data_IF_631977722194
#
_entry.id   IF_631977722194
#
_cell.length_a   1.000
_cell.length_b   1.000
_cell.length_c   1.000
_cell.angle_alpha   90.00
_cell.angle_beta   90.00
_cell.angle_gamma   90.00
#
_symmetry.space_group_name_H-M   'P 1'
#
loop_
_entity.id
_entity.type
_entity.pdbx_description
1 polymer ?
#
# COMPACT_ATOMS: atom_id res chain seq x y z
N UNK A 1 10.32 11.86 -11.35
CA UNK A 1 8.97 13.04 -10.59
C UNK A 1 8.90 12.53 -9.02
N UNK A 2 8.89 13.87 -8.27
CA UNK A 2 9.16 13.58 -6.82
C UNK A 2 7.33 14.09 -6.66
N UNK A 3 7.01 13.38 -5.28
CA UNK A 3 5.82 13.76 -4.88
C UNK A 3 5.56 13.11 -3.34
N UNK A 4 4.37 13.23 -2.64
CA UNK A 4 4.43 13.33 -1.26
C UNK A 4 3.85 11.57 -1.15
N UNK A 5 4.10 10.78 0.10
CA UNK A 5 3.21 9.44 0.19
C UNK A 5 2.23 9.70 1.11
N UNK A 6 1.11 9.63 1.22
CA UNK A 6 0.30 9.86 3.23
C UNK A 6 0.33 8.11 3.58
N UNK A 7 0.33 8.07 4.67
CA UNK A 7 0.39 7.08 5.55
C UNK A 7 -0.90 7.47 6.68
N UNK A 8 -1.52 6.50 6.76
CA UNK A 8 -2.23 6.70 7.79
C UNK A 8 -1.47 6.18 8.71
N UNK A 9 -2.33 5.90 10.22
CA UNK A 9 -1.62 5.48 11.38
C UNK A 9 -2.09 3.85 11.41
N UNK A 10 -1.19 3.20 12.18
CA UNK A 10 -1.50 1.73 12.22
C UNK A 10 -1.18 1.11 10.97
N UNK A 11 -0.38 1.73 9.63
CA UNK A 11 0.15 0.95 8.46
C UNK A 11 1.06 0.23 8.26
N UNK A 12 0.74 -1.51 8.08
CA UNK A 12 1.78 -2.64 7.94
C UNK A 12 2.74 -2.25 6.70
N UNK A 13 3.63 -2.19 6.61
CA UNK A 13 4.34 -2.23 5.26
C UNK A 13 5.68 -3.53 5.18
N UNK A 14 4.94 -4.69 4.98
CA UNK A 14 6.25 -6.03 4.64
C UNK A 14 7.54 -5.48 3.78
N UNK A 15 8.33 -6.40 4.52
CA UNK A 15 9.74 -6.04 3.76
C UNK A 15 9.16 -5.84 2.04
N UNK A 16 10.88 -5.21 1.60
CA UNK A 16 10.64 -4.29 0.20
C UNK A 16 9.59 -4.32 -0.97
N UNK A 17 8.25 -3.46 0.26
CA UNK A 17 7.01 -2.81 -0.35
C UNK A 17 7.96 -1.77 -0.88
N UNK A 18 7.34 -1.40 -2.26
CA UNK A 18 7.31 -0.36 -2.78
C UNK A 18 6.17 0.77 -2.74
N UNK A 19 6.23 1.73 -2.11
CA UNK A 19 4.51 2.91 -2.06
C UNK A 19 5.48 3.79 -3.06
N UNK A 20 4.65 4.42 -4.52
CA UNK A 20 4.89 5.52 -5.63
C UNK A 20 4.70 6.60 -5.42
N UNK A 21 5.33 7.91 -5.55
CA UNK A 21 4.45 9.11 -5.57
C UNK A 21 3.52 9.16 -5.51
N UNK A 22 2.69 10.34 -4.55
CA UNK A 22 1.35 11.07 -4.74
C UNK A 22 0.12 9.21 -4.17
N UNK A 23 0.72 8.56 -4.07
CA UNK A 23 -0.39 7.32 -3.20
C UNK A 23 -0.25 7.79 -2.04
N UNK A 24 -1.53 7.14 -1.55
CA UNK A 24 -2.07 7.04 -0.29
C UNK A 24 -2.91 5.49 0.59
N UNK A 25 -1.99 5.33 1.86
CA UNK A 25 -2.42 4.32 1.98
C UNK A 25 -2.85 4.34 3.48
N UNK A 26 -4.14 4.20 3.77
CA UNK A 26 -5.20 4.58 5.19
C UNK A 26 -4.95 3.81 5.79
N UNK A 27 -5.57 4.45 6.84
CA UNK A 27 -5.44 3.84 8.31
C UNK A 27 -5.36 2.09 8.24
N UNK A 28 -4.70 1.55 9.54
CA UNK A 28 -5.31 -0.03 9.59
C UNK A 28 -4.57 -0.91 8.12
N UNK A 29 -4.13 -0.26 7.08
CA UNK A 29 -4.22 -1.08 6.38
C UNK A 29 -2.46 -2.14 5.94
N UNK A 30 -2.48 -3.32 5.21
CA UNK A 30 -1.83 -4.39 5.24
C UNK A 30 -1.17 -4.18 3.96
N UNK A 31 0.29 -3.88 3.64
CA UNK A 31 0.83 -3.98 2.83
C UNK A 31 1.52 -5.72 2.81
N UNK A 32 1.59 -6.60 1.75
CA UNK A 32 2.32 -7.85 1.84
C UNK A 32 3.47 -7.63 1.35
N UNK A 33 4.59 -8.39 1.62
CA UNK A 33 5.89 -8.34 1.32
C UNK A 33 6.23 -8.54 -0.46
N UNK A 34 7.36 -7.42 -0.40
CA UNK A 34 7.59 -7.12 -2.39
C UNK A 34 6.45 -6.66 -2.95
N UNK A 35 5.26 -5.58 -2.27
CA UNK A 35 4.11 -5.33 -2.73
C UNK A 35 4.46 -3.97 -3.68
N UNK A 36 4.10 -3.40 -4.76
CA UNK A 36 3.81 -2.40 -5.10
C UNK A 36 2.60 -1.60 -5.64
N UNK A 37 2.66 -0.03 -4.53
CA UNK A 37 1.44 1.07 -4.62
C UNK A 37 1.87 1.56 -6.04
N UNK A 38 0.96 1.64 -6.44
CA UNK A 38 1.16 2.60 -8.19
C UNK A 38 0.84 4.31 -7.69
N UNK A 39 2.16 4.72 -8.54
CA UNK A 39 1.48 6.22 -8.54
C UNK A 39 0.30 6.82 -8.30
N UNK A 40 -0.23 7.63 -7.26
CA UNK A 40 -1.68 8.36 -7.36
C UNK A 40 -2.66 7.27 -6.84
N UNK A 41 -2.26 5.86 -6.21
CA UNK A 41 -3.09 5.02 -6.07
C UNK A 41 -3.62 5.11 -4.41
N UNK A 42 -4.93 4.53 -4.02
CA UNK A 42 -5.71 5.07 -3.01
C UNK A 42 -5.31 3.32 -2.05
N UNK A 43 -4.85 2.75 -1.42
CA UNK A 43 -5.49 1.48 -0.79
C UNK A 43 -6.32 2.19 0.42
N UNK A 44 -7.52 0.88 0.28
CA UNK A 44 -8.65 1.64 1.48
C UNK A 44 -7.76 1.41 3.18
N UNK A 45 -8.92 1.63 3.76
CA UNK A 45 -8.84 1.61 5.10
C UNK A 45 -9.38 0.24 5.61
N UNK A 46 -8.31 -0.53 6.54
CA UNK A 46 -8.62 -1.31 7.11
C UNK A 46 -8.62 -2.94 5.93
N UNK A 47 -7.98 -2.80 5.45
CA UNK A 47 -7.40 -3.91 4.26
C UNK A 47 -6.08 -4.37 3.57
N UNK A 48 -5.88 -5.39 3.34
CA UNK A 48 -5.15 -6.35 2.75
C UNK A 48 -4.65 -6.08 1.35
N UNK A 49 -3.29 -5.79 1.18
CA UNK A 49 -3.05 -5.80 -0.53
C UNK A 49 -1.62 -6.77 -0.48
N UNK A 50 -1.44 -7.33 -1.96
CA UNK A 50 -0.41 -7.82 -1.93
C UNK A 50 -0.26 -8.15 -3.72
N UNK A 51 1.18 -7.96 -4.16
CA UNK A 51 1.69 -7.88 -5.39
C UNK A 51 2.43 -6.63 -5.80
N UNK A 52 2.11 -6.93 -7.14
CA UNK A 52 3.07 -5.58 -8.16
C UNK A 52 2.44 -5.91 -9.41
N UNK A 53 1.56 -4.80 -9.59
CA UNK A 53 0.92 -3.93 -8.90
C UNK A 53 0.27 -4.51 -7.83
N UNK A 54 -0.23 -3.79 -6.84
CA UNK A 54 -0.95 -4.04 -5.65
C UNK A 54 -2.35 -4.71 -5.93
N UNK A 55 -2.74 -5.78 -5.36
CA UNK A 55 -4.44 -6.01 -5.69
C UNK A 55 -4.69 -6.69 -4.18
N UNK A 56 -6.04 -6.41 -4.22
CA UNK A 56 -6.52 -7.05 -2.63
C UNK A 56 -6.33 -7.95 -2.28
N UNK A 57 -5.90 -8.36 -0.60
CA UNK A 57 -4.78 -9.87 -0.76
C UNK A 57 -6.41 -10.66 -0.05
N UNK A 58 -7.08 -11.81 -1.35
CA UNK A 58 -7.58 -12.48 -0.41
C UNK A 58 -7.51 -13.67 -0.06
N UNK A 59 -7.85 -13.87 0.78
CA UNK A 59 -7.56 -15.62 1.81
C UNK A 59 -8.41 -16.08 1.27
N UNK A 60 -7.98 -17.61 0.63
CA UNK A 60 -8.69 -18.58 0.25
C UNK A 60 -9.57 -19.53 1.62
#
# INVERSE_FOLDING_TARGET
>A
KIGQVKVGNDVVVNARSIILYNANVSHHAVLGPLTLVMKGENIPAKSAWIGSPAVPWRHQ
#
